data_IF_941074936088
#
_entry.id   IF_941074936088
#
_cell.length_a   1.000
_cell.length_b   1.000
_cell.length_c   1.000
_cell.angle_alpha   90.00
_cell.angle_beta   90.00
_cell.angle_gamma   90.00
#
_symmetry.space_group_name_H-M   'P 1'
#
loop_
_entity.id
_entity.type
_entity.pdbx_description
1 polymer ?
#
# COMPACT_ATOMS: atom_id res chain seq x y z
N UNK A 1 -61.22 -35.09 21.50
CA UNK A 1 -62.48 -35.39 21.59
C UNK A 1 -62.59 -34.72 20.11
N UNK A 2 -62.78 -35.27 19.22
CA UNK A 2 -63.10 -34.89 17.41
C UNK A 2 -63.23 -36.28 16.95
N UNK A 3 -64.86 -37.19 17.08
CA UNK A 3 -65.34 -37.07 16.39
C UNK A 3 -65.40 -37.34 14.55
N UNK A 4 -65.15 -38.51 14.62
CA UNK A 4 -65.09 -38.98 12.90
C UNK A 4 -66.42 -39.21 12.73
N UNK A 5 -67.05 -38.47 12.54
CA UNK A 5 -68.39 -38.27 11.71
C UNK A 5 -68.41 -38.87 10.74
N UNK A 6 -69.55 -40.24 10.99
CA UNK A 6 -69.75 -41.30 10.00
C UNK A 6 -70.23 -41.00 8.64
N UNK A 7 -69.15 -41.51 7.34
CA UNK A 7 -69.42 -41.12 5.99
C UNK A 7 -70.75 -41.19 5.69
N UNK A 8 -71.82 -40.57 5.44
CA UNK A 8 -72.73 -40.79 4.58
C UNK A 8 -72.93 -40.79 3.33
N UNK A 9 -72.94 -42.00 2.92
CA UNK A 9 -72.92 -42.12 1.23
C UNK A 9 -74.07 -40.89 0.46
N UNK A 10 -73.57 -39.57 -0.05
CA UNK A 10 -74.25 -38.59 -0.72
C UNK A 10 -75.36 -39.34 -2.05
N UNK A 11 -75.05 -40.28 -2.60
CA UNK A 11 -75.42 -40.98 -3.68
C UNK A 11 -75.37 -41.76 -3.55
N UNK A 12 -76.95 -42.40 -4.29
CA UNK A 12 -76.87 -44.24 -3.92
C UNK A 12 -77.30 -44.47 -5.62
N UNK A 13 -76.56 -44.42 -6.45
CA UNK A 13 -76.76 -44.88 -7.94
C UNK A 13 -77.61 -46.22 -8.25
N UNK A 14 -79.25 -46.11 -8.46
CA UNK A 14 -79.60 -47.30 -9.28
C UNK A 14 -79.05 -48.09 -9.94
N UNK A 15 -78.96 -49.48 -10.18
CA UNK A 15 -79.08 -50.52 -10.94
C UNK A 15 -79.07 -50.15 -12.08
N UNK A 16 -78.10 -49.83 -13.08
CA UNK A 16 -78.18 -49.74 -14.75
C UNK A 16 -78.10 -48.32 -15.17
N UNK A 17 -78.12 -47.79 -13.96
CA UNK A 17 -77.50 -45.98 -14.75
C UNK A 17 -76.04 -46.17 -15.33
N UNK A 18 -75.82 -45.31 -16.36
CA UNK A 18 -73.98 -44.80 -16.85
C UNK A 18 -73.27 -44.47 -15.25
N UNK A 19 -72.30 -45.28 -14.69
CA UNK A 19 -71.64 -44.54 -14.07
C UNK A 19 -70.68 -43.54 -14.92
N UNK A 20 -70.15 -42.40 -13.71
CA UNK A 20 -70.16 -41.43 -13.69
C UNK A 20 -68.38 -41.72 -14.60
N UNK A 21 -68.17 -40.93 -15.64
CA UNK A 21 -66.73 -41.23 -16.44
C UNK A 21 -65.65 -41.10 -15.49
N UNK A 22 -64.58 -42.16 -15.24
CA UNK A 22 -63.68 -42.40 -14.80
C UNK A 22 -62.26 -41.26 -14.99
N UNK A 23 -61.30 -41.16 -14.13
CA UNK A 23 -60.63 -40.65 -14.65
C UNK A 23 -59.96 -40.71 -15.74
N UNK A 24 -59.04 -39.98 -17.05
CA UNK A 24 -58.28 -40.36 -17.81
C UNK A 24 -57.42 -41.38 -18.09
N UNK A 25 -57.11 -41.77 -19.23
CA UNK A 25 -56.43 -43.11 -18.74
C UNK A 25 -54.62 -42.26 -18.89
N UNK A 26 -53.74 -42.77 -18.68
CA UNK A 26 -52.29 -42.13 -18.46
C UNK A 26 -51.88 -41.39 -19.56
N UNK A 27 -52.22 -42.00 -20.70
CA UNK A 27 -51.83 -41.35 -21.77
C UNK A 27 -52.50 -40.40 -22.29
N UNK A 28 -53.81 -40.22 -22.44
CA UNK A 28 -54.67 -38.97 -22.25
C UNK A 28 -53.96 -37.69 -22.09
N UNK A 29 -53.91 -36.99 -23.25
CA UNK A 29 -53.36 -35.55 -23.34
C UNK A 29 -54.56 -34.49 -22.70
N UNK A 30 -54.44 -33.46 -20.99
CA UNK A 30 -55.33 -33.44 -20.81
C UNK A 30 -55.89 -31.52 -21.68
N UNK A 31 -56.91 -31.39 -22.06
CA UNK A 31 -57.88 -30.75 -22.47
C UNK A 31 -56.95 -29.11 -22.67
N UNK A 32 -56.50 -28.86 -21.62
CA UNK A 32 -55.14 -27.62 -21.71
C UNK A 32 -54.27 -27.64 -21.93
N UNK A 33 -53.51 -28.75 -22.61
CA UNK A 33 -52.42 -28.86 -22.97
C UNK A 33 -52.46 -29.18 -24.68
N UNK A 34 -53.63 -29.20 -25.13
CA UNK A 34 -53.99 -28.69 -27.01
C UNK A 34 -52.97 -28.08 -27.06
N UNK A 35 -52.04 -27.70 -28.65
CA UNK A 35 -51.48 -26.82 -29.05
C UNK A 35 -52.51 -25.47 -29.52
N UNK A 36 -52.24 -24.17 -29.10
CA UNK A 36 -52.99 -23.47 -30.14
C UNK A 36 -52.81 -23.55 -31.74
N UNK A 37 -53.66 -23.04 -32.56
CA UNK A 37 -53.56 -23.08 -33.71
C UNK A 37 -52.41 -22.03 -34.02
N UNK A 38 -51.27 -21.76 -34.88
CA UNK A 38 -50.23 -21.34 -35.02
C UNK A 38 -50.95 -20.23 -35.87
N UNK A 39 -50.49 -18.51 -35.17
CA UNK A 39 -50.97 -17.59 -35.92
C UNK A 39 -49.99 -17.50 -37.46
N UNK A 40 -51.04 -16.53 -38.25
CA UNK A 40 -50.43 -16.24 -39.58
C UNK A 40 -49.20 -15.15 -39.26
N UNK A 41 -48.25 -15.38 -40.06
CA UNK A 41 -47.21 -14.88 -40.13
C UNK A 41 -47.38 -13.55 -40.64
N UNK A 42 -46.15 -11.93 -40.03
CA UNK A 42 -46.71 -11.10 -39.95
C UNK A 42 -45.99 -10.38 -41.37
N UNK A 43 -46.98 -9.02 -41.94
CA UNK A 43 -46.23 -8.70 -43.15
C UNK A 43 -44.86 -8.59 -42.96
N UNK A 44 -43.98 -8.34 -44.39
CA UNK A 44 -42.13 -7.81 -44.22
C UNK A 44 -42.67 -6.26 -44.72
N UNK A 45 -41.68 -6.06 -43.80
CA UNK A 45 -41.51 -4.40 -43.76
C UNK A 45 -41.13 -4.03 -44.58
N UNK A 46 -41.67 -2.66 -45.48
CA UNK A 46 -40.69 -1.84 -46.79
C UNK A 46 -39.66 -1.70 -46.59
N UNK A 47 -38.96 -1.57 -47.37
CA UNK A 47 -37.22 -1.10 -47.55
C UNK A 47 -37.05 0.49 -47.09
N UNK A 48 -36.22 0.78 -45.95
CA UNK A 48 -36.08 2.33 -46.21
C UNK A 48 -35.95 3.54 -47.30
N UNK A 49 -35.76 4.41 -47.11
CA UNK A 49 -35.64 5.62 -48.23
C UNK A 49 -33.74 5.22 -48.59
N UNK A 50 -33.53 5.18 -49.73
CA UNK A 50 -32.02 5.52 -50.17
C UNK A 50 -31.63 6.74 -49.02
N UNK A 51 -30.14 6.57 -48.66
CA UNK A 51 -29.59 8.15 -48.09
C UNK A 51 -28.82 8.38 -49.53
N UNK A 52 -29.14 9.35 -49.40
CA UNK A 52 -27.86 10.45 -50.18
C UNK A 52 -25.96 10.04 -49.92
N UNK A 53 -25.40 9.92 -50.82
CA UNK A 53 -23.87 9.70 -50.56
C UNK A 53 -23.21 11.03 -49.78
N UNK A 54 -22.36 10.28 -48.47
CA UNK A 54 -21.56 11.88 -47.65
C UNK A 54 -20.67 12.08 -48.75
N UNK A 55 -21.08 13.31 -48.78
CA UNK A 55 -20.03 14.36 -49.53
C UNK A 55 -18.50 14.45 -49.13
N UNK A 56 -17.82 14.72 -50.04
CA UNK A 56 -16.31 14.43 -49.65
C UNK A 56 -15.51 15.24 -48.65
N UNK A 57 -14.79 14.49 -47.67
CA UNK A 57 -14.51 15.13 -46.88
C UNK A 57 -13.39 16.48 -46.93
N UNK A 58 -13.19 17.87 -46.75
CA UNK A 58 -12.39 18.76 -47.32
C UNK A 58 -11.13 18.52 -47.06
N UNK A 59 -10.37 19.12 -47.80
CA UNK A 59 -9.01 19.14 -48.01
C UNK A 59 -8.08 19.53 -46.50
N UNK A 60 -7.23 18.70 -46.20
CA UNK A 60 -6.45 19.34 -44.86
C UNK A 60 -6.13 20.56 -44.28
N UNK A 61 -6.32 20.90 -43.44
CA UNK A 61 -5.61 22.59 -42.90
C UNK A 61 -4.55 22.20 -42.69
N UNK A 62 -3.56 23.05 -43.18
CA UNK A 62 -2.39 22.91 -42.98
C UNK A 62 -1.46 22.96 -41.28
N UNK A 63 -1.53 22.09 -40.54
CA UNK A 63 -1.34 22.17 -39.19
C UNK A 63 0.20 22.32 -39.18
N UNK A 64 0.30 23.80 -39.01
CA UNK A 64 2.20 24.01 -38.94
C UNK A 64 2.04 23.93 -37.36
N UNK A 65 3.28 23.02 -36.89
CA UNK A 65 3.91 22.30 -35.31
C UNK A 65 5.00 23.24 -35.62
N UNK A 66 5.06 24.70 -34.53
CA UNK A 66 6.25 25.19 -34.27
C UNK A 66 6.59 24.03 -32.97
N UNK A 67 7.78 23.58 -32.82
CA UNK A 67 8.81 23.52 -32.25
C UNK A 67 9.33 24.08 -31.71
N UNK A 68 8.91 24.60 -30.40
CA UNK A 68 9.61 25.59 -29.56
C UNK A 68 10.63 24.92 -28.68
N UNK A 69 11.78 24.71 -29.10
CA UNK A 69 12.91 24.45 -28.34
C UNK A 69 13.64 25.28 -27.14
N UNK A 70 12.64 25.07 -26.14
CA UNK A 70 13.15 25.44 -25.09
C UNK A 70 14.59 25.24 -24.89
N UNK A 71 14.88 26.96 -24.21
CA UNK A 71 16.43 26.82 -24.40
C UNK A 71 17.29 26.38 -22.94
N UNK A 72 18.15 25.75 -23.56
CA UNK A 72 18.41 24.66 -22.15
C UNK A 72 19.31 25.49 -21.24
N UNK A 73 18.86 25.91 -19.86
CA UNK A 73 19.08 26.23 -18.46
C UNK A 73 20.14 25.29 -18.01
N UNK A 74 21.95 25.17 -17.81
CA UNK A 74 22.21 24.45 -17.16
C UNK A 74 21.78 24.86 -15.99
N UNK A 75 20.72 23.51 -15.22
CA UNK A 75 20.67 23.87 -13.89
C UNK A 75 21.52 24.26 -12.67
N UNK A 76 22.03 24.84 -12.09
CA UNK A 76 22.98 25.30 -11.11
C UNK A 76 23.43 24.16 -10.33
N UNK A 77 25.09 24.43 -10.48
CA UNK A 77 25.46 23.28 -9.44
C UNK A 77 24.79 23.06 -8.32
N UNK A 78 24.38 21.82 -7.59
CA UNK A 78 23.78 21.48 -6.48
C UNK A 78 25.08 22.28 -5.44
N UNK A 79 24.26 23.16 -4.20
CA UNK A 79 25.52 23.40 -3.48
C UNK A 79 25.48 21.74 -2.32
N UNK A 80 26.89 22.31 -1.66
CA UNK A 80 27.00 21.17 -0.35
C UNK A 80 26.27 20.89 0.20
N UNK A 81 25.51 21.73 0.46
CA UNK A 81 24.21 21.61 1.37
C UNK A 81 23.13 20.97 0.82
N UNK A 82 22.87 21.05 -0.38
CA UNK A 82 21.54 20.54 -1.04
C UNK A 82 22.01 18.89 -1.55
N UNK A 83 23.13 18.73 -2.03
CA UNK A 83 23.75 17.37 -1.83
C UNK A 83 23.61 16.24 -0.66
N UNK A 84 23.69 17.59 0.44
CA UNK A 84 23.72 16.89 1.99
C UNK A 84 22.17 16.28 1.95
N UNK A 85 21.76 17.33 2.02
CA UNK A 85 19.81 17.86 1.93
C UNK A 85 19.15 16.32 1.15
N UNK A 86 19.81 16.21 -0.36
CA UNK A 86 19.08 15.23 -0.95
C UNK A 86 19.16 14.29 -0.75
N UNK A 87 20.72 13.82 -0.14
CA UNK A 87 21.15 12.50 0.38
C UNK A 87 20.27 11.95 1.61
N UNK A 88 20.20 13.08 2.63
CA UNK A 88 19.48 12.96 4.09
C UNK A 88 17.97 12.78 3.54
N UNK A 89 17.18 12.88 2.45
CA UNK A 89 15.79 12.78 1.72
C UNK A 89 15.96 11.62 0.91
N UNK A 90 17.05 11.40 0.48
CA UNK A 90 16.82 9.77 -0.06
C UNK A 90 17.28 8.88 1.14
N UNK A 91 17.68 8.98 1.86
CA UNK A 91 17.60 8.17 3.01
C UNK A 91 16.80 8.03 3.52
N UNK A 92 15.54 9.07 4.05
CA UNK A 92 14.47 8.64 4.49
C UNK A 92 13.50 10.13 4.72
N UNK A 93 11.93 9.95 4.70
CA UNK A 93 11.21 10.52 4.98
C UNK A 93 11.79 11.78 6.31
N UNK A 94 11.95 13.08 5.74
CA UNK A 94 12.16 13.99 6.82
C UNK A 94 11.31 14.12 8.37
N UNK A 95 9.95 13.49 8.22
CA UNK A 95 9.45 13.64 9.33
C UNK A 95 9.82 12.19 9.82
N UNK A 96 10.59 10.85 9.53
CA UNK A 96 10.58 9.94 10.74
C UNK A 96 12.46 10.00 11.19
N UNK A 97 13.19 10.98 10.53
CA UNK A 97 14.35 11.43 10.98
C UNK A 97 14.16 12.59 12.28
N UNK A 98 12.71 13.72 12.46
CA UNK A 98 12.65 13.93 13.23
C UNK A 98 11.79 13.20 14.54
N UNK A 99 11.11 12.14 14.03
CA UNK A 99 10.95 11.30 15.18
C UNK A 99 12.41 10.35 15.61
N UNK A 100 12.71 10.26 15.31
CA UNK A 100 13.95 9.20 15.59
C UNK A 100 14.56 10.22 16.31
N UNK A 101 14.96 11.35 15.75
CA UNK A 101 15.66 12.19 17.06
C UNK A 101 14.28 12.55 18.01
N UNK A 102 13.08 13.07 18.30
CA UNK A 102 12.87 12.85 19.07
C UNK A 102 13.14 11.88 20.64
N UNK A 103 12.50 10.79 19.94
CA UNK A 103 12.35 9.15 20.39
C UNK A 103 14.21 8.89 20.71
N UNK A 104 15.02 9.55 20.67
CA UNK A 104 16.57 9.61 20.98
C UNK A 104 16.71 10.68 21.70
N UNK A 105 16.22 11.66 22.27
CA UNK A 105 16.63 12.65 23.13
C UNK A 105 15.55 12.86 24.02
N UNK A 106 14.04 12.10 24.02
CA UNK A 106 13.29 12.13 24.35
C UNK A 106 13.40 11.74 26.06
N UNK A 107 13.52 12.67 27.15
CA UNK A 107 13.79 12.02 28.81
C UNK A 107 13.32 11.10 28.93
N UNK A 108 14.04 9.57 29.13
CA UNK A 108 12.76 8.43 29.56
C UNK A 108 12.04 9.11 31.27
N UNK A 109 10.79 8.79 31.13
CA UNK A 109 10.13 9.25 32.53
C UNK A 109 10.24 8.26 33.30
N UNK A 110 10.98 9.43 34.80
CA UNK A 110 11.89 8.53 36.14
C UNK A 110 12.86 8.17 36.12
N UNK A 111 13.68 8.72 34.72
CA UNK A 111 15.22 8.43 34.62
C UNK A 111 15.76 10.36 34.56
N UNK A 112 15.15 10.70 33.97
CA UNK A 112 15.48 12.28 33.28
C UNK A 112 16.97 12.58 32.47
N UNK A 113 17.27 11.70 32.25
CA UNK A 113 17.48 11.15 30.78
C UNK A 113 17.36 10.57 29.65
N UNK A 114 18.13 11.00 28.97
CA UNK A 114 17.92 10.49 27.15
C UNK A 114 18.43 9.26 26.83
N UNK A 115 18.11 7.92 25.92
CA UNK A 115 18.82 6.86 25.89
C UNK A 115 19.81 7.25 25.02
N UNK A 116 19.73 8.46 23.80
CA UNK A 116 21.23 9.34 24.05
C UNK A 116 22.21 9.35 24.68
N UNK A 117 21.81 10.27 25.99
CA UNK A 117 22.64 10.91 27.24
C UNK A 117 23.56 9.40 27.29
N UNK A 118 22.81 8.42 27.81
CA UNK A 118 22.76 7.48 28.68
C UNK A 118 24.08 6.45 27.85
N UNK A 119 23.51 6.53 26.51
CA UNK A 119 24.60 5.57 25.56
C UNK A 119 26.14 6.52 25.37
N UNK A 120 25.98 8.07 26.02
CA UNK A 120 26.61 8.64 25.26
C UNK A 120 27.85 8.63 26.68
N UNK A 121 27.19 8.38 27.95
CA UNK A 121 27.86 8.20 29.06
C UNK A 121 28.63 6.38 29.05
N UNK A 122 27.85 6.03 28.69
CA UNK A 122 28.71 4.74 28.34
C UNK A 122 29.93 4.37 27.56
N UNK A 123 29.99 4.94 26.87
CA UNK A 123 31.29 5.56 25.75
C UNK A 123 32.18 6.14 26.13
N UNK A 124 31.82 7.11 27.41
CA UNK A 124 32.70 8.27 27.94
C UNK A 124 32.96 7.05 29.34
N UNK A 125 32.94 6.31 29.85
CA UNK A 125 33.32 5.89 30.93
C UNK A 125 33.70 4.48 29.96
N UNK A 126 33.58 3.94 28.93
CA UNK A 126 34.44 3.04 28.19
C UNK A 126 35.80 3.07 27.96
N UNK A 127 36.05 4.69 27.79
CA UNK A 127 37.18 5.70 27.24
C UNK A 127 38.09 5.52 28.74
N UNK A 128 37.29 5.96 28.96
CA UNK A 128 38.28 6.38 30.82
C UNK A 128 38.73 5.22 31.63
N UNK A 129 38.17 3.87 31.15
CA UNK A 129 38.31 2.41 31.99
C UNK A 129 39.06 1.71 31.22
N UNK A 130 38.99 1.72 30.38
CA UNK A 130 39.10 0.69 29.02
C UNK A 130 40.39 1.35 27.79
N UNK A 131 40.03 2.46 28.02
CA UNK A 131 41.04 3.25 26.85
C UNK A 131 40.60 3.60 25.16
N UNK A 132 40.96 4.17 24.64
CA UNK A 132 40.56 4.80 23.19
C UNK A 132 40.24 4.04 22.59
N UNK A 133 40.83 3.12 22.15
CA UNK A 133 40.65 1.92 20.92
C UNK A 133 39.13 0.99 20.99
N UNK A 134 39.00 0.69 22.00
CA UNK A 134 37.64 -0.01 23.23
C UNK A 134 36.93 1.26 22.67
N UNK A 135 36.91 2.15 23.30
CA UNK A 135 35.81 3.29 23.60
C UNK A 135 35.43 3.42 21.86
N UNK A 136 36.50 3.95 20.73
CA UNK A 136 36.32 3.84 19.54
C UNK A 136 35.64 2.39 19.24
N UNK A 137 35.85 1.61 19.26
CA UNK A 137 35.51 0.08 18.54
C UNK A 137 33.82 0.57 18.97
N UNK A 138 33.88 0.41 20.04
CA UNK A 138 31.86 0.50 20.90
C UNK A 138 31.32 1.75 20.24
N UNK A 139 31.80 2.92 20.09
CA UNK A 139 30.87 4.07 18.95
C UNK A 139 30.38 3.38 17.73
N UNK A 140 31.88 2.99 17.14
CA UNK A 140 31.88 2.69 15.48
C UNK A 140 30.89 1.70 15.09
N UNK A 141 31.05 0.53 15.99
CA UNK A 141 30.13 -0.63 15.70
C UNK A 141 28.70 -0.40 15.64
N UNK A 142 27.99 0.45 16.39
CA UNK A 142 26.80 0.46 16.37
C UNK A 142 26.50 1.38 15.03
N UNK A 143 27.02 1.98 14.71
CA UNK A 143 27.26 3.47 14.23
C UNK A 143 27.02 2.90 12.26
N UNK A 144 28.79 1.94 12.05
CA UNK A 144 28.79 1.16 11.33
C UNK A 144 27.40 0.32 10.76
N UNK A 145 26.86 -0.28 11.31
CA UNK A 145 25.27 -1.35 11.24
C UNK A 145 24.31 -0.27 10.90
N UNK A 146 24.04 0.77 11.63
CA UNK A 146 23.34 1.82 11.21
C UNK A 146 23.24 1.92 9.88
N UNK A 147 24.56 2.74 9.23
CA UNK A 147 24.93 2.91 8.10
C UNK A 147 24.54 1.83 7.02
N UNK A 148 25.60 1.04 7.30
CA UNK A 148 25.48 -0.41 6.48
C UNK A 148 23.52 -0.72 6.19
N UNK A 149 22.82 -0.80 7.14
CA UNK A 149 21.29 -1.18 7.02
C UNK A 149 21.02 0.19 6.36
N UNK A 150 21.01 1.60 6.49
CA UNK A 150 20.54 2.11 6.16
C UNK A 150 20.98 2.45 4.56
N UNK A 151 21.59 2.39 4.23
CA UNK A 151 22.41 1.93 2.93
C UNK A 151 21.95 0.60 1.87
N UNK A 152 21.28 -0.40 2.65
CA UNK A 152 21.29 -1.43 2.14
C UNK A 152 19.62 -1.88 1.37
N UNK A 153 18.64 -0.77 2.88
CA UNK A 153 17.14 -1.40 2.95
C UNK A 153 16.67 -0.01 3.01
N UNK A 154 17.42 1.25 3.06
CA UNK A 154 16.47 2.30 3.46
C UNK A 154 16.30 2.87 4.74
N UNK A 155 16.08 4.41 4.59
CA UNK A 155 15.97 4.89 6.12
C UNK A 155 14.38 4.46 6.83
N UNK A 156 14.20 3.45 7.57
CA UNK A 156 13.25 3.03 8.34
C UNK A 156 13.24 3.94 9.78
N UNK A 157 12.69 4.45 10.48
CA UNK A 157 12.21 5.40 12.02
C UNK A 157 13.32 4.42 12.76
N UNK A 158 13.47 3.33 13.21
CA UNK A 158 14.10 2.36 14.11
C UNK A 158 15.90 2.35 13.85
N UNK A 159 16.22 2.46 12.34
CA UNK A 159 17.51 2.49 11.96
C UNK A 159 17.86 4.09 11.82
N UNK A 160 17.42 4.94 11.68
CA UNK A 160 17.64 6.38 11.74
C UNK A 160 17.72 6.96 13.43
N UNK A 161 16.83 5.97 14.35
CA UNK A 161 17.09 6.24 15.65
C UNK A 161 18.03 5.85 16.43
N UNK A 162 18.65 4.69 15.78
CA UNK A 162 20.39 3.60 16.03
C UNK A 162 20.84 4.67 15.10
N UNK A 163 21.10 5.46 14.31
CA UNK A 163 22.17 6.19 13.62
C UNK A 163 22.20 7.59 14.79
N UNK A 164 21.22 7.97 15.24
CA UNK A 164 21.30 9.36 15.92
C UNK A 164 21.89 9.48 17.67
N UNK A 165 21.38 7.53 18.06
CA UNK A 165 22.05 7.23 19.22
C UNK A 165 23.18 7.17 19.16
N UNK A 166 24.24 6.42 18.25
CA UNK A 166 25.24 5.97 17.64
C UNK A 166 26.07 7.16 17.47
N UNK A 167 25.54 8.44 16.72
CA UNK A 167 26.11 9.52 16.70
C UNK A 167 26.50 10.34 17.62
N UNK A 168 25.69 10.48 18.91
CA UNK A 168 25.30 10.98 20.15
C UNK A 168 26.26 9.94 20.75
N UNK A 169 26.93 9.11 20.77
CA UNK A 169 27.74 7.69 21.33
C UNK A 169 29.09 8.53 21.24
N UNK A 170 29.41 8.48 19.44
CA UNK A 170 30.38 8.78 19.08
C UNK A 170 30.84 10.25 19.75
N UNK A 171 30.22 11.01 19.68
CA UNK A 171 30.42 12.62 20.45
C UNK A 171 31.34 12.55 21.96
N UNK A 172 30.44 11.66 22.74
CA UNK A 172 30.63 10.92 23.90
C UNK A 172 32.21 11.01 23.36
N UNK A 173 33.22 9.93 22.65
CA UNK A 173 34.36 9.71 22.39
C UNK A 173 35.01 10.55 22.06
N UNK A 174 34.77 11.52 21.39
CA UNK A 174 35.53 12.02 20.61
C UNK A 174 35.90 13.25 21.54
N UNK A 175 37.24 13.53 21.91
CA UNK A 175 38.11 14.31 22.52
C UNK A 175 38.54 15.26 21.54
N UNK A 176 38.53 16.66 22.06
CA UNK A 176 39.29 17.66 20.73
C UNK A 176 41.30 17.53 20.54
N UNK A 177 41.69 16.19 21.97
CA UNK A 177 43.05 16.06 21.86
C UNK A 177 43.75 14.78 20.78
N UNK A 178 42.21 14.03 20.26
CA UNK A 178 42.99 13.30 19.95
C UNK A 178 43.49 12.95 18.58
N UNK A 179 42.99 14.43 18.04
CA UNK A 179 44.19 14.07 16.59
C UNK A 179 45.40 14.70 17.04
N UNK A 180 45.27 15.39 17.75
CA UNK A 180 46.63 15.84 18.32
C UNK A 180 47.59 14.27 18.86
N UNK A 181 46.72 13.28 19.73
CA UNK A 181 47.52 12.52 20.31
C UNK A 181 48.06 11.50 18.99
N UNK A 182 46.79 11.51 17.81
CA UNK A 182 47.02 10.42 17.09
C UNK A 182 48.50 10.65 16.06
N UNK A 183 49.03 12.25 16.21
CA UNK A 183 50.13 12.38 15.18
C UNK A 183 51.19 12.44 16.33
N UNK A 184 50.90 12.61 17.41
CA UNK A 184 52.33 13.09 18.41
C UNK A 184 52.41 11.93 19.50
N UNK A 185 51.70 10.92 19.39
CA UNK A 185 51.64 9.96 20.22
C UNK A 185 51.25 10.49 22.00
N UNK A 186 50.94 11.77 22.10
CA UNK A 186 51.47 12.22 23.90
C UNK A 186 50.11 12.03 24.08
N UNK A 187 49.96 11.07 24.90
CA UNK A 187 48.59 10.99 25.62
C UNK A 187 48.77 12.05 26.66
N UNK A 188 47.39 12.95 26.57
CA UNK A 188 47.33 13.85 27.88
C UNK A 188 47.13 13.38 29.07
N UNK A 189 48.27 13.48 30.32
CA UNK A 189 47.66 13.01 31.73
C UNK A 189 46.39 13.63 32.16
#
# INVERSE_FOLDING_TARGET
>A
MTDRTPIIPTRIIPGGAPLPAGPPAPDDIPPWRAPAPAAPAPPTPSPPPAVPAPAPPPPPVPQIHVHLVAPYYEEPEPTRRQRLWAWITSIGRPWQVAIALVFAFLPIPGLGYSVATIWASCVTEARAEYGQAQAYALALTPLALAVMRIVTGGGTVRRLLLLAISLTGLMGAIHLYDPVTWITGVHPS
#
